data_IF_034951416867
#
_entry.id   IF_034951416867
#
_cell.length_a   1.000
_cell.length_b   1.000
_cell.length_c   1.000
_cell.angle_alpha   90.00
_cell.angle_beta   90.00
_cell.angle_gamma   90.00
#
_symmetry.space_group_name_H-M   'P 1'
#
loop_
_entity.id
_entity.type
_entity.pdbx_description
1 polymer ?
#
# COMPACT_ATOMS: atom_id res chain seq x y z
N UNK A 1 -4.82 -14.88 -3.17
CA UNK A 1 -3.45 -13.99 -2.85
C UNK A 1 -2.70 -13.34 -3.82
N UNK A 2 -2.33 -12.26 -3.49
CA UNK A 2 -1.18 -11.56 -4.73
C UNK A 2 -0.06 -11.46 -4.54
N UNK A 3 1.00 -11.52 -5.03
CA UNK A 3 2.15 -10.50 -4.75
C UNK A 3 2.18 -9.46 -4.88
N UNK A 4 2.56 -8.22 -4.45
CA UNK A 4 2.65 -6.75 -4.13
C UNK A 4 3.96 -5.97 -3.57
N UNK A 5 3.88 -5.05 -3.86
CA UNK A 5 5.43 -4.46 -3.28
C UNK A 5 5.18 -3.40 -2.46
N UNK A 6 6.18 -3.04 -1.41
CA UNK A 6 5.98 -2.27 -0.30
C UNK A 6 7.10 -1.51 -0.08
N UNK A 7 6.98 -0.55 0.14
CA UNK A 7 8.16 0.61 1.33
C UNK A 7 8.42 0.24 2.60
N UNK A 8 10.01 -0.37 3.11
CA UNK A 8 10.24 -0.57 4.14
C UNK A 8 11.42 0.40 4.06
N UNK A 9 11.59 0.63 5.30
CA UNK A 9 13.69 0.86 5.56
C UNK A 9 14.39 0.30 5.26
N UNK A 10 14.56 -0.56 4.76
CA UNK A 10 15.06 -1.55 4.21
C UNK A 10 15.39 -1.56 2.30
N UNK A 11 14.59 -0.79 2.22
CA UNK A 11 13.98 -0.59 0.59
C UNK A 11 12.96 -1.29 -0.14
N UNK A 12 12.75 -1.64 -1.09
CA UNK A 12 11.27 -2.53 -1.87
C UNK A 12 11.53 -3.88 -1.34
N UNK A 13 10.09 -4.32 -0.90
CA UNK A 13 9.97 -5.71 -0.94
C UNK A 13 8.89 -6.05 -1.49
N UNK A 14 8.82 -7.03 -1.91
CA UNK A 14 7.67 -8.16 -2.35
C UNK A 14 7.11 -8.43 -0.84
N UNK A 15 5.55 -8.98 -1.30
CA UNK A 15 4.68 -9.36 -0.10
C UNK A 15 3.72 -10.05 -0.20
N UNK A 16 3.04 -10.95 -0.12
CA UNK A 16 1.73 -11.66 -0.33
C UNK A 16 0.69 -11.38 0.87
N UNK A 17 -0.44 -11.36 -0.38
CA UNK A 17 -1.55 -10.59 0.88
C UNK A 17 -2.31 -10.49 -0.51
N UNK A 18 -3.50 -9.43 0.19
CA UNK A 18 -5.08 -9.40 -0.86
C UNK A 18 -5.07 -8.15 -1.77
N UNK A 19 -5.78 -8.33 -2.70
CA UNK A 19 -5.91 -6.78 -3.17
C UNK A 19 -7.59 -6.36 -2.85
N UNK A 20 -7.56 -5.11 -2.61
CA UNK A 20 -8.75 -4.59 -1.75
C UNK A 20 -9.53 -3.97 -2.87
N UNK A 21 -8.91 -3.56 -3.89
CA UNK A 21 -8.97 -2.43 -4.90
C UNK A 21 -7.88 -2.35 -5.81
N UNK A 22 -8.11 -1.71 -7.42
CA UNK A 22 -6.92 -1.58 -7.97
C UNK A 22 -6.03 -0.08 -7.38
N UNK A 23 -6.07 0.56 -6.36
CA UNK A 23 -5.32 1.28 -5.85
C UNK A 23 -4.56 1.21 -4.32
N UNK A 24 -5.79 -0.14 -3.85
CA UNK A 24 -4.74 -0.74 -2.46
C UNK A 24 -5.20 -2.03 -2.13
N UNK A 25 -3.65 -2.71 -1.42
CA UNK A 25 -3.26 -4.15 -1.35
C UNK A 25 -3.48 -4.05 0.22
N UNK A 26 -3.56 -5.25 0.84
CA UNK A 26 -3.23 -5.26 2.35
C UNK A 26 -2.51 -6.39 2.58
N UNK A 27 -1.15 -6.30 3.34
CA UNK A 27 -1.12 -7.93 3.41
C UNK A 27 -0.37 -8.18 5.25
N UNK A 28 -0.39 -9.14 6.24
CA UNK A 28 -0.34 -9.16 7.62
C UNK A 28 1.38 -9.36 7.27
N UNK A 29 1.96 -8.40 9.00
CA UNK A 29 3.63 -8.36 9.07
C UNK A 29 3.24 -9.47 9.87
N UNK A 30 4.47 -10.25 9.84
CA UNK A 30 4.73 -11.41 10.36
C UNK A 30 5.39 -11.25 11.62
N UNK A 31 5.81 -10.19 12.07
CA UNK A 31 6.67 -10.00 13.58
C UNK A 31 5.60 -9.30 14.63
N UNK A 32 4.18 -8.62 13.86
CA UNK A 32 3.13 -8.00 14.88
C UNK A 32 2.30 -8.58 14.55
N UNK A 33 1.85 -9.88 13.57
CA UNK A 33 0.42 -10.42 13.59
C UNK A 33 -0.61 -9.00 12.86
N UNK A 34 -0.19 -8.03 12.37
CA UNK A 34 -0.75 -6.96 12.14
C UNK A 34 -1.18 -6.82 10.80
N UNK A 35 -2.22 -6.07 10.30
CA UNK A 35 -2.52 -5.93 9.18
C UNK A 35 -2.14 -4.56 8.54
N UNK A 36 -1.14 -3.94 7.36
CA UNK A 36 -1.28 -3.04 6.86
C UNK A 36 -1.72 -2.91 5.12
N UNK A 37 -2.57 -1.41 5.27
CA UNK A 37 -3.11 -1.29 3.73
C UNK A 37 -1.98 -0.51 3.30
N UNK A 38 -1.63 -1.01 1.90
CA UNK A 38 -0.84 -0.55 0.89
C UNK A 38 -1.42 0.43 -0.11
N UNK A 39 -0.73 1.41 -0.53
CA UNK A 39 -1.29 1.81 -2.06
C UNK A 39 -0.41 1.40 -3.05
N UNK A 40 -1.32 0.66 -4.23
CA UNK A 40 -0.12 -0.35 -4.72
C UNK A 40 0.60 0.42 -5.85
N UNK A 41 0.45 1.52 -6.37
CA UNK A 41 1.19 2.02 -7.23
C UNK A 41 2.36 2.55 -6.36
N UNK A 42 2.52 3.09 -5.49
CA UNK A 42 3.44 3.78 -4.70
C UNK A 42 4.41 2.70 -3.86
N UNK A 43 3.86 2.16 -3.43
CA UNK A 43 4.22 1.11 -2.10
C UNK A 43 3.97 1.83 -0.72
N UNK A 44 3.60 2.80 -0.71
CA UNK A 44 3.58 3.69 0.31
C UNK A 44 2.44 3.45 1.55
N UNK A 45 2.76 2.89 2.65
CA UNK A 45 1.76 2.43 3.58
C UNK A 45 0.49 3.56 3.87
N UNK A 46 -0.53 3.35 3.55
CA UNK A 46 -1.86 4.24 3.96
C UNK A 46 -2.36 4.05 5.17
N UNK A 47 -2.22 2.52 5.62
CA UNK A 47 -3.14 2.51 7.19
C UNK A 47 -1.96 1.35 7.72
N UNK A 48 -1.80 0.96 9.33
CA UNK A 48 -0.80 0.39 9.55
C UNK A 48 -1.87 -0.37 10.91
N UNK A 49 -1.47 -1.81 11.28
CA UNK A 49 -2.26 -1.81 12.63
C UNK A 49 -3.02 -2.08 12.74
N UNK A 50 -3.65 -2.56 11.99
CA UNK A 50 -5.18 -3.42 11.74
C UNK A 50 -5.22 -4.71 12.75
N UNK A 51 -6.21 -4.98 12.56
CA UNK A 51 -5.98 -6.36 13.35
C UNK A 51 -6.11 -7.68 12.80
N UNK A 52 -7.28 -7.54 11.66
CA UNK A 52 -7.28 -8.64 10.82
C UNK A 52 -7.21 -7.59 9.02
N UNK A 53 -7.45 -8.91 8.12
CA UNK A 53 -7.53 -8.78 6.35
C UNK A 53 -9.25 -7.95 6.58
N UNK A 54 -10.05 -8.38 7.77
CA UNK A 54 -11.52 -8.17 6.87
C UNK A 54 -11.47 -6.36 7.79
N UNK A 55 -10.77 -5.97 8.36
CA UNK A 55 -10.82 -4.55 9.27
C UNK A 55 -10.00 -3.87 7.82
N UNK A 56 -9.21 -4.03 7.02
CA UNK A 56 -8.85 -3.69 6.08
C UNK A 56 -9.61 -3.43 4.71
N UNK A 57 -10.79 -4.24 4.36
CA UNK A 57 -11.71 -3.82 3.57
C UNK A 57 -12.66 -3.44 3.86
N UNK A 58 -12.80 -3.33 5.17
CA UNK A 58 -13.70 -2.48 5.90
C UNK A 58 -13.58 -0.79 5.82
N UNK A 59 -11.64 -0.75 6.16
CA UNK A 59 -11.69 0.87 6.20
C UNK A 59 -11.73 1.08 4.97
N UNK A 60 -11.33 0.61 3.60
CA UNK A 60 -11.45 1.26 2.73
C UNK A 60 -12.38 1.49 2.36
N UNK A 61 -13.63 0.61 2.27
CA UNK A 61 -14.98 0.74 2.12
C UNK A 61 -15.34 1.76 2.79
N UNK A 62 -15.07 2.53 3.76
CA UNK A 62 -15.61 3.27 4.86
C UNK A 62 -14.53 4.60 4.50
N UNK A 63 -13.95 4.57 3.90
CA UNK A 63 -13.23 5.87 3.75
C UNK A 63 -14.07 7.39 3.92
N UNK A 64 -13.55 8.18 4.63
CA UNK A 64 -14.59 9.49 4.23
C UNK A 64 -14.22 10.65 3.54
N UNK A 65 -14.77 11.46 2.77
CA UNK A 65 -14.79 12.12 1.72
C UNK A 65 -13.35 13.06 2.31
N UNK A 66 -13.52 13.14 3.06
CA UNK A 66 -11.62 14.04 3.94
C UNK A 66 -10.88 13.47 3.60
N UNK A 67 -10.80 11.84 4.02
CA UNK A 67 -9.37 11.08 3.95
C UNK A 67 -9.60 10.91 1.98
N UNK A 68 -10.68 10.58 1.54
CA UNK A 68 -10.09 10.27 0.18
C UNK A 68 -9.23 11.80 -0.52
N UNK A 69 -10.07 12.98 -0.37
CA UNK A 69 -9.04 14.55 -0.74
C UNK A 69 -8.09 14.36 -0.25
N UNK A 70 -7.88 13.71 0.97
CA UNK A 70 -6.39 13.99 1.59
C UNK A 70 -4.87 13.07 0.94
N UNK A 71 -5.73 11.54 0.20
CA UNK A 71 -5.11 10.52 -0.27
C UNK A 71 -4.64 11.29 -1.83
N UNK A 72 -5.97 12.16 -2.32
CA UNK A 72 -5.53 12.35 -3.62
C UNK A 72 -4.87 13.59 -3.99
N UNK A 73 -4.61 14.55 -2.63
CA UNK A 73 -3.90 15.61 -2.90
C UNK A 73 -2.02 14.89 -2.74
N UNK A 74 -2.44 14.06 -2.17
CA UNK A 74 -0.81 13.43 -1.80
C UNK A 74 -0.43 12.47 -3.18
N UNK A 75 -1.37 12.21 -3.93
CA UNK A 75 -1.05 11.30 -5.45
C UNK A 75 -0.58 12.78 -6.42
N UNK A 76 -0.84 13.90 -5.65
CA UNK A 76 -0.46 15.20 -6.71
C UNK A 76 1.34 15.27 -6.79
N UNK A 77 1.60 15.00 -5.44
CA UNK A 77 2.80 15.66 -4.92
C UNK A 77 4.12 15.13 -6.20
N UNK A 78 5.42 15.44 -6.05
CA UNK A 78 6.51 14.70 -6.47
C UNK A 78 7.09 13.63 -6.21
N UNK A 79 6.51 13.96 -4.75
CA UNK A 79 7.27 12.97 -3.77
C UNK A 79 6.43 11.31 -3.95
N UNK A 80 5.18 11.71 -4.23
CA UNK A 80 4.35 10.30 -4.43
C UNK A 80 4.45 10.10 -6.29
N UNK A 81 4.71 10.75 -7.19
CA UNK A 81 4.84 10.30 -8.40
C UNK A 81 6.75 9.79 -8.89
N UNK A 82 7.91 10.50 -7.92
CA UNK A 82 8.77 9.92 -7.70
C UNK A 82 8.71 8.52 -7.01
N UNK A 83 7.84 8.35 -6.06
CA UNK A 83 7.98 6.70 -5.44
C UNK A 83 7.56 5.89 -6.44
N UNK A 84 6.22 6.16 -7.67
CA UNK A 84 5.76 5.39 -8.55
C UNK A 84 6.98 5.47 -9.58
N UNK A 85 7.38 6.26 -10.09
CA UNK A 85 8.53 5.56 -11.07
C UNK A 85 9.41 5.19 -10.25
N UNK A 86 9.74 5.39 -9.21
CA UNK A 86 11.37 4.51 -8.44
C UNK A 86 10.89 3.03 -8.24
N UNK A 87 9.30 2.57 -8.20
CA UNK A 87 8.74 1.41 -7.89
C UNK A 87 9.06 0.62 -9.21
N UNK A 88 8.64 1.13 -10.41
CA UNK A 88 8.53 0.52 -11.74
C UNK A 88 10.15 0.55 -12.24
N UNK A 89 10.66 1.43 -11.75
CA UNK A 89 12.19 0.91 -12.51
C UNK A 89 12.66 -0.02 -11.45
N UNK A 90 12.35 -0.30 -10.26
CA UNK A 90 12.79 -1.74 -9.38
C UNK A 90 12.21 -2.95 -10.34
N UNK A 91 10.50 -2.68 -10.42
CA UNK A 91 10.31 -4.23 -11.31
C UNK A 91 10.95 -4.43 -12.18
N UNK A 92 11.60 -3.56 -13.07
CA UNK A 92 12.22 -3.63 -14.37
C UNK A 92 13.27 -4.03 -13.96
N UNK A 93 14.03 -3.92 -13.01
CA UNK A 93 15.51 -4.37 -12.77
C UNK A 93 15.60 -5.82 -12.04
N UNK A 94 14.14 -5.88 -11.60
CA UNK A 94 14.24 -7.28 -10.68
C UNK A 94 13.51 -8.89 -11.29
N UNK A 95 12.95 -8.09 -11.95
CA UNK A 95 12.06 -9.10 -12.72
C UNK A 95 12.92 -9.51 -13.92
#
# INVERSE_FOLDING_TARGET
>A
MIDFYIRTHSGIQIVTGYKITKSYCCHKDTCLARWTITDSKSGFAIQKGLKTGKECFEYVKNLSDDMIKAIEKERKTERYQKACDDLEKWKESNL
#
